data_IF_336083386948
#
_entry.id   IF_336083386948
#
_cell.length_a   1.000
_cell.length_b   1.000
_cell.length_c   1.000
_cell.angle_alpha   90.00
_cell.angle_beta   90.00
_cell.angle_gamma   90.00
#
_symmetry.space_group_name_H-M   'P 1'
#
loop_
_entity.id
_entity.type
_entity.pdbx_description
1 polymer ?
#
# COMPACT_ATOMS: atom_id res chain seq x y z
N UNK A 1 -21.59 28.46 -16.79
CA UNK A 1 -21.55 27.55 -15.96
C UNK A 1 -20.14 28.19 -15.63
N UNK A 2 -20.10 28.05 -14.41
CA UNK A 2 -18.91 28.64 -13.75
C UNK A 2 -17.79 27.55 -13.62
N UNK A 3 -16.59 27.85 -13.64
CA UNK A 3 -15.81 27.22 -14.02
C UNK A 3 -15.34 27.15 -12.68
N UNK A 4 -15.27 26.27 -11.64
CA UNK A 4 -15.07 25.51 -10.58
C UNK A 4 -13.26 25.68 -10.64
N UNK A 5 -12.23 26.64 -10.22
CA UNK A 5 -11.06 27.05 -9.78
C UNK A 5 -11.13 26.26 -8.69
N UNK A 6 -10.21 24.79 -9.09
CA UNK A 6 -9.62 24.03 -8.28
C UNK A 6 -8.62 24.80 -7.33
N UNK A 7 -9.22 25.14 -6.07
CA UNK A 7 -8.52 25.81 -5.24
C UNK A 7 -7.29 24.43 -4.82
N UNK A 8 -5.78 25.04 -5.00
CA UNK A 8 -4.46 24.61 -5.10
C UNK A 8 -4.53 23.72 -3.92
N UNK A 9 -4.75 22.32 -3.31
CA UNK A 9 -4.60 22.22 -2.00
C UNK A 9 -2.75 22.70 -2.01
N UNK A 10 -1.93 23.16 -1.21
CA UNK A 10 -0.39 23.15 -0.94
C UNK A 10 0.39 22.24 -0.82
N UNK A 11 -0.34 21.14 -0.73
CA UNK A 11 0.65 19.84 -0.62
C UNK A 11 -0.50 18.55 -1.70
N UNK A 12 -0.14 17.31 -2.23
CA UNK A 12 -0.71 16.47 -2.55
C UNK A 12 -0.30 15.08 -1.57
N UNK A 13 -1.04 14.58 -0.71
CA UNK A 13 -0.96 13.65 0.19
C UNK A 13 -1.91 12.56 -0.41
N UNK A 14 -0.76 11.74 -0.23
CA UNK A 14 -0.98 10.03 -0.86
C UNK A 14 -1.34 8.93 0.93
N UNK A 15 -2.09 8.03 1.05
CA UNK A 15 -2.68 7.57 1.92
C UNK A 15 -2.10 5.71 1.29
N UNK A 16 -1.06 5.46 2.37
CA UNK A 16 -0.47 4.49 1.74
C UNK A 16 -0.66 3.21 2.46
N UNK A 17 -1.24 2.12 2.23
CA UNK A 17 -1.29 0.97 2.82
C UNK A 17 -0.02 -0.14 3.07
N UNK A 18 0.39 -0.09 4.30
CA UNK A 18 2.02 -0.07 5.05
C UNK A 18 1.73 -1.01 5.54
N UNK A 19 2.80 -2.23 5.73
CA UNK A 19 2.75 -3.43 6.22
C UNK A 19 4.06 -3.50 7.28
N UNK A 20 5.28 -2.87 7.22
CA UNK A 20 6.26 -2.57 7.80
C UNK A 20 7.28 -3.20 6.89
N UNK A 21 7.15 -4.15 5.60
CA UNK A 21 7.83 -4.52 4.45
C UNK A 21 8.36 -3.71 3.81
N UNK A 22 9.64 -4.05 3.01
CA UNK A 22 10.46 -3.37 1.91
C UNK A 22 9.56 -2.92 1.25
N UNK A 23 8.54 -3.54 0.22
CA UNK A 23 7.88 -2.95 -1.01
C UNK A 23 6.74 -1.62 -0.56
N UNK A 24 6.27 -1.58 0.70
CA UNK A 24 5.65 -0.47 1.12
C UNK A 24 6.64 0.29 1.47
N UNK A 25 7.60 0.33 1.99
CA UNK A 25 8.55 1.74 2.36
C UNK A 25 9.30 1.78 0.93
N UNK A 26 9.94 1.27 -0.40
CA UNK A 26 9.83 1.38 -1.09
C UNK A 26 9.00 2.33 -2.20
N UNK A 27 7.84 2.17 -1.87
CA UNK A 27 6.58 2.85 -2.48
C UNK A 27 6.07 3.66 -1.77
N UNK A 28 6.37 4.42 -0.67
CA UNK A 28 6.39 5.25 0.13
C UNK A 28 7.32 6.19 -0.50
N UNK A 29 8.93 5.70 -0.42
CA UNK A 29 10.17 6.18 -0.69
C UNK A 29 9.88 7.25 -2.29
N UNK A 30 9.59 6.81 -2.71
CA UNK A 30 9.32 7.11 -4.42
C UNK A 30 7.97 8.39 -4.74
N UNK A 31 7.32 8.08 -3.65
CA UNK A 31 6.10 9.07 -3.76
C UNK A 31 6.45 10.42 -2.82
N UNK A 32 7.26 10.22 -2.09
CA UNK A 32 8.09 11.08 -0.88
C UNK A 32 8.70 12.38 -2.02
N UNK A 33 10.04 11.21 -2.82
CA UNK A 33 10.83 12.20 -3.97
C UNK A 33 9.99 12.73 -4.84
N UNK A 34 9.12 12.61 -5.09
CA UNK A 34 8.15 13.76 -5.74
C UNK A 34 7.46 15.01 -5.20
N UNK A 35 7.39 14.85 -3.79
CA UNK A 35 7.47 15.68 -3.36
C UNK A 35 5.69 15.87 -2.32
N UNK A 36 5.52 14.61 -2.81
CA UNK A 36 4.06 14.06 -2.34
C UNK A 36 4.03 13.55 -0.87
N UNK A 37 2.91 14.37 0.04
CA UNK A 37 3.15 13.90 1.44
C UNK A 37 2.77 12.61 1.68
N UNK A 38 3.33 11.42 2.46
CA UNK A 38 2.55 10.26 2.37
C UNK A 38 2.27 10.20 3.64
N UNK A 39 0.90 9.07 4.29
CA UNK A 39 0.50 8.88 5.13
C UNK A 39 0.25 8.02 5.58
N UNK A 40 0.84 6.65 6.27
CA UNK A 40 1.07 5.40 6.66
C UNK A 40 -0.37 4.74 7.09
N UNK A 41 -1.16 3.65 6.63
CA UNK A 41 -2.33 2.91 7.49
C UNK A 41 -1.62 1.19 7.40
N UNK A 42 -1.91 1.34 8.56
CA UNK A 42 -1.88 -0.55 8.92
C UNK A 42 -2.73 -0.96 9.37
N UNK A 43 -3.12 -2.64 8.92
CA UNK A 43 -3.96 -2.95 9.67
C UNK A 43 -3.74 -4.47 10.92
N UNK A 44 -3.32 -4.38 12.00
CA UNK A 44 -3.04 -5.04 12.82
C UNK A 44 -4.06 -6.56 12.75
N UNK A 45 -4.24 -7.56 12.39
CA UNK A 45 -4.25 -8.76 12.67
C UNK A 45 -4.94 -9.41 13.55
N UNK A 46 -5.98 -9.88 14.17
CA UNK A 46 -6.44 -10.51 15.45
C UNK A 46 -5.87 -11.60 15.86
N UNK A 47 -4.77 -12.31 14.80
CA UNK A 47 -4.05 -13.17 14.76
C UNK A 47 -2.20 -12.74 15.25
N UNK A 48 -2.41 -11.82 15.37
CA UNK A 48 -0.90 -11.10 15.43
C UNK A 48 -0.37 -11.12 16.90
N UNK A 49 0.05 -12.37 17.72
CA UNK A 49 0.89 -12.08 18.52
C UNK A 49 1.28 -11.27 19.44
N UNK A 50 1.84 -10.13 18.73
CA UNK A 50 2.85 -8.97 18.58
C UNK A 50 2.25 -8.16 19.82
N UNK A 51 1.23 -8.45 20.54
CA UNK A 51 0.91 -7.39 21.74
C UNK A 51 1.55 -8.36 23.29
N UNK A 52 2.18 -9.18 23.08
CA UNK A 52 2.48 -10.23 24.20
C UNK A 52 4.23 -10.28 24.55
N UNK A 53 4.86 -10.16 23.59
CA UNK A 53 6.56 -10.15 23.15
C UNK A 53 7.06 -9.26 22.41
N UNK A 54 6.58 -7.91 22.10
CA UNK A 54 7.43 -6.86 21.22
C UNK A 54 7.11 -5.43 22.08
N UNK A 55 7.09 -5.60 22.86
CA UNK A 55 7.37 -3.93 23.53
C UNK A 55 9.19 -3.34 23.28
N UNK A 56 9.98 -4.44 22.42
CA UNK A 56 11.43 -4.48 22.57
C UNK A 56 11.29 -4.72 20.87
N UNK A 57 10.98 -5.35 20.20
CA UNK A 57 11.35 -5.65 18.78
C UNK A 57 11.01 -4.42 17.79
N UNK A 58 11.86 -3.88 16.86
CA UNK A 58 11.10 -3.16 15.60
C UNK A 58 10.36 -3.75 15.15
N UNK A 59 8.79 -3.51 15.21
CA UNK A 59 8.47 -3.50 14.19
C UNK A 59 8.79 -2.62 13.12
N UNK A 60 8.31 -3.27 11.54
CA UNK A 60 8.55 -2.42 10.33
C UNK A 60 7.97 -1.41 10.17
N UNK A 61 7.21 -1.09 11.18
CA UNK A 61 6.23 -0.07 11.02
C UNK A 61 7.27 1.19 11.54
N UNK A 62 8.22 0.98 12.63
CA UNK A 62 9.14 1.99 13.29
C UNK A 62 10.14 2.73 12.18
N UNK A 63 10.81 1.62 11.12
CA UNK A 63 11.31 2.25 9.87
C UNK A 63 10.60 3.03 9.09
N UNK A 64 9.27 3.15 8.98
CA UNK A 64 8.64 4.24 8.29
C UNK A 64 8.51 5.75 9.00
N UNK A 65 8.63 5.67 10.37
CA UNK A 65 8.72 6.90 11.48
C UNK A 65 9.99 7.65 11.36
N UNK A 66 10.95 6.49 11.51
CA UNK A 66 12.15 6.87 12.06
C UNK A 66 13.10 6.88 10.98
N UNK A 67 12.87 6.63 9.75
CA UNK A 67 13.68 6.85 8.73
C UNK A 67 13.12 7.65 7.38
N UNK A 68 11.98 7.41 7.37
CA UNK A 68 11.15 8.46 6.61
C UNK A 68 10.18 9.24 7.17
N UNK A 69 9.89 9.39 8.01
CA UNK A 69 9.56 10.69 8.86
C UNK A 69 7.48 10.27 8.35
N UNK A 70 6.96 9.11 8.00
CA UNK A 70 5.66 8.94 7.79
C UNK A 70 4.94 8.99 8.76
N UNK A 71 4.06 9.50 9.31
CA UNK A 71 3.09 9.74 10.27
C UNK A 71 2.12 8.06 9.59
N UNK A 72 2.04 7.20 10.70
CA UNK A 72 1.54 6.01 10.35
C UNK A 72 0.06 5.67 11.44
N UNK A 73 -0.77 5.37 11.03
CA UNK A 73 -2.01 5.10 11.85
C UNK A 73 -2.08 3.16 12.41
N UNK A 74 -2.74 2.86 13.15
CA UNK A 74 -2.50 1.44 13.15
C UNK A 74 -4.21 0.97 13.70
N UNK A 75 -5.02 0.07 12.69
CA UNK A 75 -6.45 0.00 12.55
C UNK A 75 -6.60 -1.63 12.96
N UNK A 76 -7.58 -2.34 14.17
CA UNK A 76 -7.36 -3.27 14.10
C UNK A 76 -8.27 -4.01 12.89
N UNK A 77 -8.31 -5.52 12.76
CA UNK A 77 -9.19 -5.71 11.59
C UNK A 77 -10.54 -6.90 12.76
N UNK A 78 -11.28 -5.98 12.58
CA UNK A 78 -12.85 -6.78 13.17
C UNK A 78 -13.03 -8.16 13.17
N UNK A 79 -14.68 -8.06 13.66
CA UNK A 79 -14.66 -9.37 13.86
C UNK A 79 -15.39 -9.68 12.70
N UNK A 80 -15.59 -8.99 11.51
CA UNK A 80 -16.30 -8.87 9.91
C UNK A 80 -14.51 -9.35 9.35
N UNK A 81 -13.69 -9.40 9.78
CA UNK A 81 -12.56 -10.09 9.27
C UNK A 81 -12.51 -11.67 9.88
N UNK A 82 -12.85 -11.68 11.04
CA UNK A 82 -12.90 -13.37 10.78
C UNK A 82 -14.14 -13.87 10.09
N UNK A 83 -15.18 -13.32 9.84
CA UNK A 83 -16.31 -14.05 8.93
C UNK A 83 -15.34 -14.36 7.40
N UNK A 84 -14.76 -13.35 6.90
CA UNK A 84 -13.62 -13.07 5.80
C UNK A 84 -13.03 -14.66 6.03
N UNK A 85 -12.14 -14.86 7.39
CA UNK A 85 -10.90 -16.26 7.45
C UNK A 85 -11.78 -17.23 7.28
N UNK A 86 -12.81 -17.12 7.79
CA UNK A 86 -13.53 -18.46 8.30
C UNK A 86 -14.48 -18.83 6.67
N UNK A 87 -14.89 -17.89 5.90
CA UNK A 87 -15.27 -18.34 4.23
C UNK A 87 -15.06 -17.12 3.38
N UNK A 88 -14.13 -17.21 3.07
CA UNK A 88 -13.20 -16.64 1.70
C UNK A 88 -14.10 -16.87 0.62
N UNK A 89 -15.00 -15.64 -0.11
CA UNK A 89 -15.15 -15.65 -1.69
C UNK A 89 -13.95 -16.19 -2.77
N UNK A 90 -12.96 -16.01 -2.46
CA UNK A 90 -11.84 -16.72 -3.38
C UNK A 90 -11.10 -17.33 -2.79
N UNK A 91 -11.08 -18.14 -2.17
CA UNK A 91 -10.97 -18.78 -1.59
C UNK A 91 -9.63 -18.80 -0.63
N UNK A 92 -8.74 -19.55 0.08
CA UNK A 92 -7.54 -19.76 0.74
C UNK A 92 -6.08 -19.74 -0.62
N UNK A 93 -5.17 -19.14 0.40
CA UNK A 93 -3.74 -19.62 -0.07
C UNK A 93 -3.30 -20.85 0.63
N UNK A 94 -1.80 -20.43 1.11
CA UNK A 94 -0.99 -21.34 2.17
C UNK A 94 -1.56 -21.10 3.34
N UNK A 95 -1.62 -21.68 4.39
CA UNK A 95 -1.84 -21.45 5.57
C UNK A 95 -3.07 -20.64 5.74
N UNK A 96 -4.29 -21.25 5.07
CA UNK A 96 -5.53 -20.43 5.13
C UNK A 96 -5.73 -19.18 5.08
N UNK A 97 -4.80 -18.29 4.71
CA UNK A 97 -4.92 -16.81 4.26
C UNK A 97 -5.83 -16.81 3.02
N UNK A 98 -6.62 -15.78 3.28
CA UNK A 98 -7.63 -15.60 2.52
C UNK A 98 -7.55 -14.19 1.83
N UNK A 99 -6.22 -14.39 0.67
CA UNK A 99 -5.28 -12.92 0.43
C UNK A 99 -5.76 -12.22 -0.61
N UNK A 100 -6.64 -12.65 -1.01
CA UNK A 100 -7.42 -11.60 -2.08
C UNK A 100 -8.46 -10.74 -1.02
N UNK A 101 -9.36 -11.25 -0.27
CA UNK A 101 -10.53 -11.11 0.21
C UNK A 101 -9.99 -10.02 1.25
N UNK A 102 -8.63 -10.35 1.97
CA UNK A 102 -7.84 -9.64 2.86
C UNK A 102 -7.57 -8.20 2.52
N UNK A 103 -6.92 -7.99 1.25
CA UNK A 103 -6.60 -7.04 0.45
C UNK A 103 -7.83 -6.63 0.13
N UNK A 104 -9.27 -7.07 -0.37
CA UNK A 104 -10.34 -6.17 -0.72
C UNK A 104 -10.94 -5.59 0.76
N UNK A 105 -10.65 -6.13 2.12
CA UNK A 105 -11.08 -5.89 3.50
C UNK A 105 -10.11 -4.49 3.60
N UNK A 106 -9.06 -4.35 3.62
CA UNK A 106 -8.14 -3.14 4.14
C UNK A 106 -8.38 -2.24 3.22
N UNK A 107 -8.46 -2.30 1.70
CA UNK A 107 -8.87 -1.35 1.08
C UNK A 107 -10.40 -0.45 1.42
N UNK A 108 -11.15 -1.94 1.09
CA UNK A 108 -12.67 -0.76 2.21
C UNK A 108 -12.54 -0.31 3.41
N UNK A 109 -11.67 -0.57 4.14
CA UNK A 109 -11.06 0.03 5.56
C UNK A 109 -10.71 0.95 5.53
N UNK A 110 -9.76 1.21 4.21
CA UNK A 110 -8.93 2.40 3.89
C UNK A 110 -9.80 3.74 3.41
N UNK A 111 -11.07 2.99 2.82
CA UNK A 111 -11.61 4.22 1.93
C UNK A 111 -12.60 4.77 3.08
N UNK A 112 -12.94 4.34 4.06
CA UNK A 112 -13.68 4.55 5.21
C UNK A 112 -12.73 5.19 6.14
N UNK A 113 -11.15 5.02 6.31
CA UNK A 113 -10.84 5.81 6.61
C UNK A 113 -10.17 7.01 6.35
N UNK A 114 -10.25 7.41 5.23
CA UNK A 114 -9.64 8.18 3.97
C UNK A 114 -10.88 9.27 4.14
N UNK A 115 -12.42 9.10 4.29
CA UNK A 115 -13.82 10.05 4.88
C UNK A 115 -12.92 11.32 5.30
N UNK A 116 -12.21 10.82 6.55
CA UNK A 116 -11.58 11.30 7.88
C UNK A 116 -10.40 11.98 7.53
N UNK A 117 -9.72 11.65 6.62
CA UNK A 117 -8.23 12.06 6.76
C UNK A 117 -8.37 13.01 5.28
N UNK A 118 -8.85 12.89 4.59
CA UNK A 118 -9.08 13.38 3.06
C UNK A 118 -7.84 13.75 2.05
N UNK A 119 -7.21 12.22 1.95
CA UNK A 119 -6.10 12.10 1.54
C UNK A 119 -6.50 11.98 0.06
N UNK A 120 -5.34 12.67 -1.05
CA UNK A 120 -6.34 12.88 -2.44
C UNK A 120 -6.41 11.01 -3.25
N UNK A 121 -5.60 10.42 -2.76
CA UNK A 121 -5.70 8.95 -3.53
C UNK A 121 -5.25 8.05 -2.84
N UNK A 122 -5.48 6.98 -3.08
CA UNK A 122 -4.98 5.44 -2.00
C UNK A 122 -4.12 4.41 -2.59
N UNK A 123 -3.03 4.52 -1.98
CA UNK A 123 -1.68 3.54 -2.93
C UNK A 123 -1.46 2.60 -1.92
N UNK A 124 -1.01 1.29 -2.66
CA UNK A 124 0.06 -0.38 -2.32
C UNK A 124 1.43 0.19 -2.76
N UNK A 125 1.99 -0.85 -1.44
CA UNK A 125 3.47 -1.13 -2.19
C UNK A 125 3.22 -2.67 -3.28
N UNK A 126 2.36 -3.01 -3.42
CA UNK A 126 1.90 -4.16 -4.65
C UNK A 126 2.53 -3.72 -5.92
N UNK A 127 3.51 -5.40 -6.19
CA UNK A 127 4.23 -5.86 -7.03
C UNK A 127 3.76 -6.60 -8.12
N UNK A 128 3.68 -6.37 -9.51
CA UNK A 128 2.75 -7.78 -10.06
C UNK A 128 3.67 -9.00 -10.32
N UNK A 129 2.61 -10.25 -10.10
CA UNK A 129 3.67 -11.66 -10.10
C UNK A 129 4.20 -11.57 -8.62
N UNK A 130 4.53 -10.75 -7.77
CA UNK A 130 5.21 -10.91 -6.73
C UNK A 130 4.54 -12.21 -5.66
N UNK A 131 3.37 -12.15 -5.36
CA UNK A 131 2.99 -12.90 -4.83
C UNK A 131 1.34 -13.67 -5.42
N UNK A 132 1.80 -15.04 -5.86
CA UNK A 132 1.08 -16.02 -6.70
C UNK A 132 -0.53 -16.12 -6.46
N UNK A 133 -0.53 -15.82 -5.14
CA UNK A 133 -2.14 -16.07 -4.93
C UNK A 133 -2.69 -14.76 -5.17
N UNK A 134 -2.17 -13.36 -4.74
CA UNK A 134 -2.95 -11.81 -4.76
C UNK A 134 -2.75 -11.08 -5.21
N UNK A 135 -1.67 -11.43 -6.21
CA UNK A 135 -0.40 -9.84 -6.85
C UNK A 135 -0.72 -10.70 -8.72
N UNK A 136 -1.05 -11.38 -9.02
CA UNK A 136 -1.40 -12.04 -10.47
C UNK A 136 -2.43 -11.05 -11.04
N UNK A 137 -2.10 -10.69 -12.29
CA UNK A 137 -3.07 -9.45 -12.96
C UNK A 137 -4.72 -9.74 -12.63
N UNK A 138 -5.25 -10.72 -12.54
CA UNK A 138 -6.51 -10.91 -12.61
C UNK A 138 -7.01 -10.71 -11.21
N UNK A 139 -6.02 -11.06 -10.09
CA UNK A 139 -6.36 -10.39 -8.50
C UNK A 139 -6.15 -9.21 -8.73
N UNK A 140 -5.24 -8.55 -9.29
CA UNK A 140 -5.00 -6.88 -8.84
C UNK A 140 -6.43 -6.42 -9.37
N UNK A 141 -6.76 -7.01 -10.59
CA UNK A 141 -8.18 -6.28 -10.86
C UNK A 141 -9.41 -6.57 -10.05
N UNK A 142 -9.24 -8.06 -9.92
CA UNK A 142 -10.73 -8.20 -9.08
C UNK A 142 -10.48 -7.28 -7.45
N UNK A 143 -9.39 -7.50 -6.73
CA UNK A 143 -9.10 -6.54 -6.00
C UNK A 143 -9.61 -5.15 -5.92
N UNK A 144 -9.64 -4.01 -7.33
CA UNK A 144 -9.69 -3.29 -7.49
C UNK A 144 -11.13 -2.55 -7.59
N UNK A 145 -11.86 -3.69 -8.35
CA UNK A 145 -12.96 -3.93 -9.09
C UNK A 145 -14.26 -3.72 -7.36
N UNK A 146 -13.59 -5.03 -7.09
CA UNK A 146 -14.55 -5.36 -5.23
C UNK A 146 -13.65 -4.23 -4.42
N UNK A 147 -13.23 -3.66 -4.39
CA UNK A 147 -12.71 -2.35 -3.40
C UNK A 147 -13.20 -1.18 -3.67
N UNK A 148 -13.92 -1.01 -5.20
CA UNK A 148 -14.40 0.11 -5.96
C UNK A 148 -13.36 1.22 -5.78
N UNK A 149 -11.82 0.90 -6.27
CA UNK A 149 -10.99 1.94 -6.62
C UNK A 149 -10.26 1.06 -7.87
N UNK A 150 -11.22 0.90 -8.77
CA UNK A 150 -11.05 0.61 -10.49
C UNK A 150 -10.65 2.18 -10.78
N UNK A 151 -9.18 2.21 -11.53
CA UNK A 151 -8.90 3.17 -12.34
C UNK A 151 -8.23 4.26 -11.00
N UNK A 152 -8.33 3.70 -10.07
CA UNK A 152 -7.59 4.75 -8.60
C UNK A 152 -6.72 3.94 -7.93
N UNK A 153 -6.77 3.24 -7.52
CA UNK A 153 -5.60 1.88 -6.51
C UNK A 153 -4.19 2.05 -7.43
N UNK A 154 -3.67 3.44 -6.90
CA UNK A 154 -2.29 3.60 -7.52
C UNK A 154 -1.38 2.64 -6.67
N UNK A 155 -0.18 2.04 -8.00
CA UNK A 155 0.63 0.78 -7.81
C UNK A 155 2.14 0.83 -8.08
N UNK A 156 2.76 2.73 -6.91
CA UNK A 156 4.24 3.05 -7.72
C UNK A 156 5.00 1.98 -8.14
N UNK A 157 5.12 0.22 -7.68
CA UNK A 157 6.28 -0.07 -8.03
C UNK A 157 5.98 -1.11 -9.35
N UNK A 158 4.82 -1.15 -9.80
CA UNK A 158 4.46 -1.58 -11.20
C UNK A 158 3.67 -0.85 -12.21
N UNK A 159 3.65 0.45 -11.60
CA UNK A 159 2.96 1.38 -12.49
C UNK A 159 3.09 1.73 -13.89
N UNK A 160 4.57 1.21 -14.40
CA UNK A 160 4.41 0.67 -16.04
C UNK A 160 3.83 -0.25 -16.40
N UNK A 161 3.35 -1.05 -15.78
CA UNK A 161 3.26 -2.54 -16.64
C UNK A 161 1.74 -2.71 -16.07
N UNK A 162 0.97 -1.94 -15.59
CA UNK A 162 -0.29 -1.30 -15.29
C UNK A 162 -0.86 -0.11 -16.07
N UNK A 163 -2.09 -0.29 -16.47
CA UNK A 163 -2.68 1.22 -16.95
C UNK A 163 -2.89 1.99 -15.91
N UNK A 164 -2.79 3.79 -16.15
CA UNK A 164 -2.34 4.55 -15.48
C UNK A 164 -4.03 4.59 -14.48
N UNK A 165 -3.66 5.31 -13.16
CA UNK A 165 -4.54 5.78 -13.01
C UNK A 165 -5.04 7.38 -13.52
N UNK A 166 -6.27 7.56 -12.82
CA UNK A 166 -7.01 9.10 -13.11
C UNK A 166 -5.47 10.13 -12.45
N UNK A 167 -4.88 9.48 -10.94
CA UNK A 167 -4.36 10.66 -10.83
C UNK A 167 -2.61 10.57 -11.57
N UNK A 168 -2.70 9.63 -12.24
CA UNK A 168 -1.09 9.72 -13.29
C UNK A 168 -2.01 10.16 -14.43
N UNK A 169 -2.71 10.09 -14.97
CA UNK A 169 -3.99 10.97 -16.26
C UNK A 169 -3.58 12.30 -15.88
N UNK A 170 -4.16 12.97 -15.11
CA UNK A 170 -4.44 14.11 -14.91
C UNK A 170 -3.09 14.58 -14.16
N UNK A 171 -1.71 14.54 -14.09
CA UNK A 171 -0.98 14.75 -13.81
C UNK A 171 -0.29 15.21 -12.26
N UNK A 172 -1.05 14.67 -11.61
CA UNK A 172 -0.98 14.47 -9.82
C UNK A 172 0.12 13.70 -9.42
N UNK A 173 0.64 12.84 -10.21
CA UNK A 173 1.65 11.90 -10.14
C UNK A 173 2.50 11.95 -11.28
N UNK A 174 3.59 11.76 -11.26
CA UNK A 174 4.37 11.93 -12.81
C UNK A 174 4.52 10.57 -12.83
N UNK A 175 4.16 9.84 -13.31
CA UNK A 175 3.94 8.50 -13.87
C UNK A 175 5.84 8.15 -14.54
N UNK A 176 6.84 8.76 -15.43
CA UNK A 176 7.87 8.33 -15.42
C UNK A 176 8.80 8.58 -14.11
N UNK A 177 8.26 9.11 -13.40
CA UNK A 177 9.36 8.45 -11.93
C UNK A 177 8.58 6.96 -11.04
N UNK A 178 7.68 6.55 -11.62
CA UNK A 178 6.99 5.61 -11.06
C UNK A 178 7.97 3.97 -11.63
N UNK A 179 7.55 3.16 -11.20
CA UNK A 179 8.78 1.56 -11.59
C UNK A 179 8.21 0.41 -12.81
N UNK A 180 8.74 -0.25 -12.97
CA UNK A 180 8.19 -1.07 -13.96
C UNK A 180 8.62 -2.27 -13.10
N UNK A 181 8.36 -2.86 -11.86
CA UNK A 181 9.09 -4.10 -11.08
C UNK A 181 7.68 -5.06 -11.34
N UNK A 182 8.22 -6.45 -11.51
CA UNK A 182 7.54 -7.66 -11.43
C UNK A 182 8.28 -8.71 -11.22
N UNK A 183 7.26 -9.44 -10.61
CA UNK A 183 7.96 -11.06 -10.18
C UNK A 183 8.23 -10.98 -8.67
N UNK A 184 9.33 -12.04 -8.39
CA UNK A 184 9.95 -12.33 -6.73
C UNK A 184 11.00 -11.96 -6.14
N UNK A 185 11.62 -11.05 -7.29
CA UNK A 185 12.66 -10.27 -6.89
C UNK A 185 12.66 -9.19 -6.13
N UNK A 186 13.64 -8.77 -5.51
CA UNK A 186 13.34 -7.65 -4.22
C UNK A 186 14.28 -6.77 -5.10
N UNK A 187 15.57 -6.80 -5.53
CA UNK A 187 16.66 -6.46 -5.95
C UNK A 187 17.03 -5.22 -5.97
N UNK A 188 15.83 -4.30 -7.40
CA UNK A 188 15.55 -3.16 -7.03
C UNK A 188 15.04 -2.05 -6.22
N UNK A 189 13.92 -3.08 -5.26
CA UNK A 189 13.58 -2.32 -3.76
C UNK A 189 14.61 -1.84 -3.03
N UNK A 190 15.83 -3.31 -2.85
CA UNK A 190 16.98 -3.09 -1.70
C UNK A 190 18.26 -1.94 -2.45
N UNK A 191 18.08 -1.82 -3.62
CA UNK A 191 18.59 -0.83 -4.40
C UNK A 191 18.54 0.66 -3.63
N UNK A 192 16.98 0.66 -4.08
CA UNK A 192 16.30 2.23 -3.71
C UNK A 192 16.62 2.25 -2.52
N UNK A 193 15.92 1.24 -1.72
CA UNK A 193 16.53 1.44 0.35
C UNK A 193 17.86 1.66 0.28
N UNK A 194 18.78 1.05 0.22
CA UNK A 194 19.97 1.60 0.44
C UNK A 194 20.54 2.58 -0.26
N UNK A 195 20.66 3.29 -1.49
CA UNK A 195 20.56 4.07 -2.01
C UNK A 195 19.86 5.37 -1.32
N UNK A 196 19.36 5.62 -0.69
CA UNK A 196 18.39 6.72 0.12
C UNK A 196 18.83 6.03 1.54
N UNK A 197 19.70 5.57 1.90
CA UNK A 197 19.92 4.89 3.87
C UNK A 197 18.99 4.56 4.56
N UNK A 198 17.84 4.22 3.67
CA UNK A 198 16.91 3.54 4.43
C UNK A 198 16.87 2.12 5.06
N UNK A 199 18.29 1.15 4.42
CA UNK A 199 18.79 0.01 4.93
C UNK A 199 20.47 0.06 4.52
N UNK A 200 20.64 -0.03 5.89
CA UNK A 200 22.43 -0.39 5.94
C UNK A 200 22.90 -1.96 5.43
N UNK A 201 22.11 -2.83 6.27
CA UNK A 201 22.61 -3.91 6.14
C UNK A 201 21.37 -5.11 5.94
N UNK A 202 20.81 -5.13 5.11
CA UNK A 202 19.40 -6.08 4.63
C UNK A 202 20.07 -7.25 4.38
N UNK A 203 20.01 -8.41 4.98
CA UNK A 203 20.21 -9.63 4.51
C UNK A 203 18.91 -10.39 4.30
N UNK A 204 18.70 -10.83 2.66
CA UNK A 204 17.65 -11.00 1.93
C UNK A 204 17.63 -12.81 2.75
#
# INVERSE_FOLDING_TARGET
MKDEKIEKKDQIIGLGLVSGGLDSLTACLLLQLQGIKVVGLNFKSPFCLCDKVLSHSDCGLNLFHNKLGIKTFTLPKGDDYLDIVRNPKYGYGKNLNPCIDCRIYILKKAQEFNETLKADFIFTGEVLNQRPKSQHMQALKIVEKESGLEGKLLRPLSAHLLKPTIYEEQGLIDRKKLLSIQGRSRKIQLELARKHGLLENYYA
#
